data_IF_939564095133
#
_entry.id   IF_939564095133
#
_cell.length_a   1.000
_cell.length_b   1.000
_cell.length_c   1.000
_cell.angle_alpha   90.00
_cell.angle_beta   90.00
_cell.angle_gamma   90.00
#
_symmetry.space_group_name_H-M   'P 1'
#
loop_
_entity.id
_entity.type
_entity.pdbx_description
1 polymer ?
#
# COMPACT_ATOMS: atom_id res chain seq x y z
N UNK A 1 35.09 -9.88 14.91
CA UNK A 1 34.37 -9.49 14.17
C UNK A 1 32.75 -10.24 13.85
N UNK A 2 31.64 -9.70 14.80
CA UNK A 2 30.52 -10.93 14.50
C UNK A 2 29.37 -9.73 14.56
N UNK A 3 28.59 -10.22 13.45
CA UNK A 3 27.63 -9.64 13.84
C UNK A 3 26.77 -8.76 12.47
N UNK A 4 26.94 -9.41 11.13
CA UNK A 4 26.16 -8.44 9.86
C UNK A 4 25.21 -9.91 8.73
N UNK A 5 24.53 -10.47 10.42
CA UNK A 5 23.75 -11.40 9.68
C UNK A 5 22.57 -10.56 8.85
N UNK A 6 22.58 -9.85 7.85
CA UNK A 6 21.29 -9.36 7.25
C UNK A 6 20.77 -10.23 6.48
N UNK A 7 19.33 -10.00 7.40
CA UNK A 7 17.77 -10.75 7.13
C UNK A 7 17.17 -9.91 6.02
N UNK A 8 17.80 -10.32 4.21
CA UNK A 8 17.55 -9.65 3.00
C UNK A 8 15.44 -10.19 3.26
N UNK A 9 15.12 -11.04 3.77
CA UNK A 9 13.90 -11.72 3.33
C UNK A 9 12.66 -10.83 4.19
N UNK A 10 12.79 -10.14 5.31
CA UNK A 10 11.63 -9.30 5.73
C UNK A 10 11.00 -8.23 5.33
N UNK A 11 10.90 -7.47 4.60
CA UNK A 11 10.54 -6.35 3.85
C UNK A 11 10.67 -5.22 5.04
N UNK A 12 11.61 -5.51 6.16
CA UNK A 12 11.53 -4.21 7.20
C UNK A 12 12.95 -4.56 7.80
N UNK A 13 13.76 -3.43 7.17
CA UNK A 13 15.11 -2.90 7.58
C UNK A 13 15.12 -2.39 9.16
N UNK A 14 15.62 -2.96 10.17
CA UNK A 14 15.80 -1.98 10.88
C UNK A 14 17.57 -2.09 11.25
N UNK A 15 17.66 -0.84 11.42
CA UNK A 15 18.62 -0.57 11.83
C UNK A 15 18.25 0.44 13.53
N UNK A 16 19.44 0.31 14.35
CA UNK A 16 19.47 0.15 15.68
C UNK A 16 18.48 1.33 16.29
N UNK A 17 18.40 2.39 15.24
CA UNK A 17 17.80 3.76 15.24
C UNK A 17 16.92 4.27 14.69
N UNK A 18 16.51 3.24 13.88
CA UNK A 18 15.33 3.16 12.30
C UNK A 18 14.72 2.20 11.80
N UNK A 19 13.35 2.11 11.68
CA UNK A 19 12.52 1.10 11.30
C UNK A 19 12.02 1.69 9.60
N UNK A 20 12.09 0.98 8.47
CA UNK A 20 11.91 0.63 6.93
C UNK A 20 10.71 -0.16 6.91
N UNK A 21 9.73 0.52 6.40
CA UNK A 21 8.12 -0.18 6.12
C UNK A 21 8.01 -0.16 4.39
N UNK A 22 7.77 -0.91 3.67
CA UNK A 22 7.69 -1.16 2.50
C UNK A 22 6.43 -1.82 2.17
N UNK A 23 5.61 -1.66 1.41
CA UNK A 23 4.57 -2.49 0.95
C UNK A 23 5.39 -3.21 -0.33
N UNK A 24 5.01 -4.99 -0.68
CA UNK A 24 5.40 -5.24 -1.83
C UNK A 24 4.22 -5.20 -3.33
N UNK A 25 5.45 -4.04 -3.97
CA UNK A 25 5.05 -3.46 -5.25
C UNK A 25 5.18 -4.70 -6.12
N UNK A 26 5.29 -6.25 -6.21
CA UNK A 26 5.93 -7.12 -7.39
C UNK A 26 4.70 -7.31 -7.98
N UNK A 27 3.47 -7.71 -6.86
CA UNK A 27 2.21 -8.33 -8.18
C UNK A 27 1.60 -7.32 -8.99
N UNK A 28 1.43 -5.80 -8.73
CA UNK A 28 0.79 -4.99 -9.36
C UNK A 28 1.93 -4.70 -11.01
N UNK A 29 2.89 -4.91 -10.46
CA UNK A 29 3.90 -4.55 -11.77
C UNK A 29 4.12 -5.89 -12.73
N UNK A 30 3.83 -7.17 -11.81
CA UNK A 30 3.43 -8.09 -12.95
C UNK A 30 2.03 -8.13 -13.61
N UNK A 31 1.21 -7.99 -13.01
CA UNK A 31 -0.01 -7.47 -13.89
C UNK A 31 0.18 -6.23 -14.99
N UNK A 32 0.87 -5.44 -14.94
CA UNK A 32 0.96 -4.11 -15.65
C UNK A 32 1.62 -5.20 -17.04
N UNK A 33 2.81 -6.34 -16.51
CA UNK A 33 3.34 -6.56 -17.76
C UNK A 33 2.63 -7.57 -18.18
N UNK A 34 1.42 -8.59 -17.46
CA UNK A 34 0.69 -9.25 -18.39
C UNK A 34 -0.10 -8.36 -19.37
N UNK A 35 -1.16 -7.20 -18.44
CA UNK A 35 -2.02 -6.97 -19.62
C UNK A 35 -0.98 -6.57 -20.68
N UNK A 36 0.35 -6.26 -20.70
CA UNK A 36 0.99 -5.44 -22.53
C UNK A 36 0.95 -6.84 -22.91
N UNK A 37 1.38 -7.89 -22.61
CA UNK A 37 2.00 -8.93 -23.16
C UNK A 37 0.32 -9.34 -23.87
N UNK A 38 -0.44 -10.06 -22.96
CA UNK A 38 -1.79 -10.11 -23.34
C UNK A 38 -2.72 -9.42 -24.37
N UNK A 39 -2.43 -7.58 -24.26
CA UNK A 39 -3.12 -7.10 -25.13
C UNK A 39 -1.94 -6.68 -26.77
N UNK A 40 -0.64 -7.15 -26.92
CA UNK A 40 -0.29 -7.07 -27.44
C UNK A 40 -0.40 -8.33 -28.17
N UNK A 41 -0.07 -9.52 -27.85
CA UNK A 41 -0.84 -10.90 -28.57
C UNK A 41 -2.12 -10.52 -29.14
N UNK A 42 -3.30 -10.07 -28.64
CA UNK A 42 -4.64 -10.32 -28.84
C UNK A 42 -4.66 -8.86 -30.13
N UNK A 43 -4.01 -7.85 -30.56
CA UNK A 43 -3.76 -6.62 -31.45
C UNK A 43 -2.94 -7.17 -32.75
N UNK A 44 -2.32 -8.33 -32.46
CA UNK A 44 -1.51 -8.97 -33.44
C UNK A 44 -2.80 -9.95 -34.40
N UNK A 45 -3.50 -10.85 -33.42
CA UNK A 45 -4.57 -11.63 -34.02
C UNK A 45 -5.50 -11.05 -34.92
N UNK A 46 -5.86 -9.69 -34.06
CA UNK A 46 -6.81 -8.99 -35.16
C UNK A 46 -6.17 -8.28 -36.53
N UNK A 47 -5.64 -7.94 -36.34
CA UNK A 47 -4.66 -7.77 -37.55
C UNK A 47 -4.86 -8.39 -38.43
N UNK A 48 -4.55 -9.71 -38.23
CA UNK A 48 -4.08 -11.14 -38.78
C UNK A 48 -5.10 -12.11 -39.19
N UNK A 49 -6.00 -11.71 -38.66
CA UNK A 49 -7.63 -12.25 -38.89
C UNK A 49 -8.55 -11.84 -40.24
N UNK A 50 -8.77 -9.90 -40.01
CA UNK A 50 -9.24 -9.04 -40.00
C UNK A 50 -8.95 -8.47 -40.79
N UNK A 51 -7.65 -8.97 -41.76
CA UNK A 51 -6.80 -7.78 -43.53
C UNK A 51 -7.89 -7.67 -44.42
N UNK A 52 -9.07 -7.95 -44.08
CA UNK A 52 -9.70 -7.64 -45.32
C UNK A 52 -10.42 -6.56 -45.18
N UNK A 53 -11.17 -6.53 -44.49
CA UNK A 53 -12.22 -5.07 -44.07
C UNK A 53 -11.70 -3.95 -43.06
N UNK A 54 -10.84 -2.92 -43.42
CA UNK A 54 -10.16 -2.25 -42.70
C UNK A 54 -10.94 -1.43 -41.60
N UNK A 55 -12.06 -0.70 -41.93
CA UNK A 55 -12.29 -0.09 -41.15
C UNK A 55 -12.92 -0.67 -40.37
N UNK A 56 -13.84 -1.38 -40.02
CA UNK A 56 -14.22 -2.71 -38.85
C UNK A 56 -12.74 -3.08 -37.73
N UNK A 57 -12.11 -3.04 -38.48
CA UNK A 57 -10.69 -3.55 -37.93
C UNK A 57 -9.77 -2.54 -37.12
N UNK A 58 -10.03 -1.32 -37.87
CA UNK A 58 -9.71 0.17 -37.12
C UNK A 58 -10.63 0.48 -35.96
N UNK A 59 -11.78 0.07 -36.04
CA UNK A 59 -12.78 0.62 -35.10
C UNK A 59 -12.33 -0.19 -33.66
N UNK A 60 -12.27 -2.00 -33.98
CA UNK A 60 -12.16 -2.94 -32.71
C UNK A 60 -10.71 -2.25 -32.16
N UNK A 61 -9.80 -2.58 -33.17
CA UNK A 61 -8.23 -1.62 -32.17
C UNK A 61 -8.64 -0.73 -31.46
N UNK A 62 -9.11 0.36 -31.79
CA UNK A 62 -9.40 1.57 -31.06
C UNK A 62 -9.96 1.34 -29.44
N UNK A 63 -11.05 0.37 -29.72
CA UNK A 63 -11.81 0.06 -28.78
C UNK A 63 -10.60 -1.01 -27.58
N UNK A 64 -9.68 -2.24 -27.87
CA UNK A 64 -9.18 -2.50 -27.51
C UNK A 64 -8.17 -1.74 -26.79
N UNK A 65 -7.34 -0.64 -27.39
CA UNK A 65 -6.42 0.30 -27.23
C UNK A 65 -6.93 1.36 -25.64
N UNK A 66 -8.50 1.36 -25.76
CA UNK A 66 -9.26 2.16 -25.16
C UNK A 66 -9.00 1.12 -23.86
N UNK A 67 -9.74 0.56 -23.47
CA UNK A 67 -9.70 -0.64 -22.96
C UNK A 67 -8.17 -1.04 -22.13
N UNK A 68 -7.11 -1.16 -23.09
CA UNK A 68 -5.61 -0.95 -22.46
C UNK A 68 -5.37 -0.35 -21.77
N UNK A 69 -5.79 0.85 -22.51
CA UNK A 69 -5.34 2.20 -21.57
C UNK A 69 -6.18 2.53 -20.14
N UNK A 70 -7.20 2.16 -20.00
CA UNK A 70 -8.04 2.19 -18.66
C UNK A 70 -7.36 1.19 -17.53
N UNK A 71 -7.35 -0.23 -18.07
CA UNK A 71 -6.61 -1.33 -17.32
C UNK A 71 -5.35 -0.85 -16.90
N UNK A 72 -4.37 -0.39 -17.77
CA UNK A 72 -3.01 -0.34 -17.46
C UNK A 72 -3.11 1.17 -16.60
N UNK A 73 -4.05 2.03 -16.74
CA UNK A 73 -4.17 3.55 -15.97
C UNK A 73 -4.47 2.74 -14.16
N UNK A 74 -5.36 1.64 -14.44
CA UNK A 74 -6.23 1.04 -12.74
C UNK A 74 -5.25 0.76 -12.17
N UNK A 75 -4.25 -0.48 -12.80
CA UNK A 75 -2.77 -0.71 -12.38
C UNK A 75 -1.88 -0.01 -11.64
N UNK A 76 -1.76 0.95 -12.49
CA UNK A 76 -0.66 2.01 -12.38
C UNK A 76 -1.07 2.88 -11.23
N UNK A 77 -2.10 3.13 -10.77
CA UNK A 77 -2.74 3.78 -9.80
C UNK A 77 -2.53 2.45 -8.30
N UNK A 78 -2.65 1.58 -8.61
CA UNK A 78 -2.46 0.52 -7.70
C UNK A 78 -0.79 0.78 -7.18
N UNK A 79 -0.21 0.73 -8.20
CA UNK A 79 1.29 0.94 -7.70
C UNK A 79 1.88 2.22 -7.28
N UNK A 80 1.10 3.08 -7.33
CA UNK A 80 1.28 4.21 -6.96
C UNK A 80 0.75 4.58 -5.47
N UNK A 81 -0.02 3.40 -4.61
CA UNK A 81 -0.84 3.31 -3.49
C UNK A 81 0.71 2.13 -2.55
N UNK A 82 0.61 0.76 -3.58
CA UNK A 82 1.59 0.20 -3.08
C UNK A 82 3.41 0.33 -3.26
N UNK A 83 3.86 1.47 -3.92
CA UNK A 83 4.72 1.91 -4.39
C UNK A 83 5.50 2.49 -2.91
N UNK A 84 4.72 3.16 -2.22
CA UNK A 84 5.72 4.02 -0.85
C UNK A 84 6.19 3.39 0.10
N UNK A 85 7.43 3.74 0.51
CA UNK A 85 8.29 3.33 1.36
C UNK A 85 7.84 4.21 2.84
N UNK A 86 7.83 3.70 3.88
CA UNK A 86 7.67 4.52 5.30
C UNK A 86 8.95 4.57 5.84
N UNK A 87 9.44 5.23 6.52
CA UNK A 87 11.09 5.54 7.39
C UNK A 87 10.70 6.03 8.59
N UNK A 88 10.85 5.59 9.10
CA UNK A 88 10.20 6.15 10.65
C UNK A 88 12.12 6.43 11.96
N UNK A 89 12.02 7.08 12.47
CA UNK A 89 13.18 7.56 13.40
C UNK A 89 12.33 8.05 14.65
N UNK A 90 13.43 8.29 15.37
CA UNK A 90 13.38 9.67 16.71
C UNK A 90 12.96 10.86 16.16
N UNK A 91 13.07 11.26 15.32
CA UNK A 91 12.61 12.77 14.34
C UNK A 91 11.63 12.68 14.15
N UNK A 92 11.17 11.37 13.18
CA UNK A 92 9.62 11.85 12.59
C UNK A 92 9.62 10.65 11.49
N UNK A 93 8.60 10.88 10.72
CA UNK A 93 8.59 9.56 9.23
C UNK A 93 8.58 10.11 8.55
N UNK A 94 9.80 9.64 7.63
CA UNK A 94 9.52 9.84 5.92
C UNK A 94 8.72 8.88 5.24
N UNK A 95 8.07 9.82 3.93
CA UNK A 95 7.57 8.66 3.37
C UNK A 95 8.28 9.29 1.49
N UNK A 96 8.25 8.09 1.46
CA UNK A 96 9.12 7.72 0.14
C UNK A 96 8.04 7.55 -1.35
N UNK A 97 7.97 8.10 -1.78
CA UNK A 97 6.77 7.96 -2.77
C UNK A 97 7.29 6.95 -4.18
N UNK A 98 6.41 6.61 -4.93
CA UNK A 98 6.94 6.27 -6.26
C UNK A 98 7.85 7.74 -6.93
N UNK A 99 8.96 6.83 -7.34
CA UNK A 99 9.76 8.23 -8.00
C UNK A 99 10.98 8.51 -7.33
N UNK A 100 10.76 8.36 -6.26
CA UNK A 100 11.67 8.83 -5.24
C UNK A 100 11.79 10.46 -4.63
N UNK A 101 10.63 10.80 -5.01
CA UNK A 101 10.10 12.22 -4.18
C UNK A 101 9.81 11.47 -2.39
N UNK A 102 10.12 12.33 -1.47
CA UNK A 102 10.42 12.31 -0.20
C UNK A 102 9.90 13.39 0.41
N UNK A 103 8.95 13.23 1.07
CA UNK A 103 8.47 13.80 2.32
C UNK A 103 8.29 13.52 4.10
N UNK A 104 8.86 14.31 4.56
CA UNK A 104 9.74 14.39 6.17
C UNK A 104 8.53 14.77 7.05
N UNK A 105 8.11 14.21 7.86
CA UNK A 105 7.20 14.89 8.65
C UNK A 105 7.59 14.44 10.09
N UNK A 106 7.69 15.48 10.95
CA UNK A 106 8.46 15.21 12.64
C UNK A 106 6.81 14.80 13.22
N UNK A 107 7.37 14.10 14.09
CA UNK A 107 6.29 13.52 14.55
C UNK A 107 5.06 14.19 15.30
N UNK A 108 5.59 15.52 15.74
CA UNK A 108 4.88 17.05 16.18
C UNK A 108 4.06 17.82 15.56
N UNK A 109 4.22 17.48 13.45
CA UNK A 109 3.85 18.08 12.67
C UNK A 109 2.57 17.38 12.39
N UNK A 110 2.47 15.62 13.21
CA UNK A 110 1.50 14.81 12.54
C UNK A 110 0.35 14.80 13.64
N UNK A 111 -0.83 15.48 13.52
CA UNK A 111 -2.08 15.72 13.84
C UNK A 111 -2.78 14.98 14.12
N UNK A 112 -2.70 13.51 12.95
CA UNK A 112 -3.37 12.57 13.46
C UNK A 112 -1.83 10.98 14.06
N UNK A 113 -1.90 10.56 15.12
CA UNK A 113 -1.01 9.06 15.37
C UNK A 113 -1.95 8.36 16.19
N UNK A 114 -3.00 7.63 15.37
CA UNK A 114 -4.16 6.43 15.56
C UNK A 114 -3.77 5.48 15.60
N UNK A 115 -4.38 4.44 16.59
CA UNK A 115 -4.35 3.08 16.71
C UNK A 115 -5.88 3.05 16.32
N UNK A 116 -6.05 2.47 15.53
CA UNK A 116 -7.49 2.11 14.59
C UNK A 116 -7.90 0.64 14.37
N UNK A 117 -8.91 -0.14 14.16
CA UNK A 117 -9.59 -0.71 13.89
C UNK A 117 -9.23 -0.53 12.19
N UNK A 118 -8.58 -1.89 11.15
CA UNK A 118 -8.88 -1.66 10.14
C UNK A 118 -9.84 -2.35 9.26
N UNK A 119 -10.46 -2.24 8.19
CA UNK A 119 -11.94 -2.08 7.70
C UNK A 119 -10.82 -2.28 6.57
N UNK A 120 -10.74 -3.09 6.13
CA UNK A 120 -9.45 -3.61 4.69
C UNK A 120 -10.12 -2.94 3.57
N UNK A 121 -9.01 -2.82 2.75
CA UNK A 121 -9.33 -1.75 1.68
C UNK A 121 -10.04 -2.91 0.23
N UNK A 122 -10.40 -4.03 0.91
CA UNK A 122 -11.13 -5.42 0.14
C UNK A 122 -11.74 -6.20 0.75
N UNK A 123 -12.34 -6.28 1.93
CA UNK A 123 -13.27 -6.93 2.62
C UNK A 123 -14.56 -7.02 2.12
N UNK A 124 -14.58 -7.51 0.61
CA UNK A 124 -15.83 -8.12 0.20
C UNK A 124 -15.85 -9.17 1.18
N UNK A 125 -16.11 -10.73 1.37
CA UNK A 125 -16.12 -12.00 1.12
C UNK A 125 -15.89 -12.51 0.52
N UNK A 126 -15.52 -11.93 -0.99
CA UNK A 126 -15.20 -12.57 -2.33
C UNK A 126 -13.59 -12.90 -2.52
N UNK A 127 -12.71 -12.24 -1.18
CA UNK A 127 -10.94 -12.10 -1.47
C UNK A 127 -10.36 -12.51 -0.13
N UNK A 128 -9.92 -12.90 -1.14
CA UNK A 128 -8.54 -14.34 0.18
C UNK A 128 -7.25 -13.68 0.26
N UNK A 129 -7.30 -12.25 0.46
CA UNK A 129 -6.34 -11.16 1.02
C UNK A 129 -5.87 -10.89 2.75
N UNK A 130 -4.28 -10.94 2.67
CA UNK A 130 -4.53 -10.24 3.95
C UNK A 130 -6.01 -9.45 4.63
N UNK A 131 -6.27 -9.91 5.80
CA UNK A 131 -7.11 -9.25 6.99
C UNK A 131 -6.12 -8.88 8.21
N UNK A 132 -6.36 -7.15 7.99
CA UNK A 132 -5.49 -6.63 9.39
C UNK A 132 -6.57 -6.63 10.27
N UNK A 133 -6.79 -6.97 11.75
CA UNK A 133 -8.04 -6.06 12.53
C UNK A 133 -7.37 -4.66 12.88
N UNK A 134 -6.29 -4.31 13.07
CA UNK A 134 -6.17 -3.34 13.56
C UNK A 134 -4.80 -2.47 12.98
N UNK A 135 -4.55 -1.13 12.85
CA UNK A 135 -3.16 -0.41 12.22
C UNK A 135 -3.54 0.55 12.98
N UNK A 136 -1.94 1.38 12.78
CA UNK A 136 -1.74 2.81 12.85
C UNK A 136 -2.23 3.69 11.89
N UNK A 137 -2.67 4.89 11.92
CA UNK A 137 -2.70 5.92 11.12
C UNK A 137 -2.62 6.95 11.48
N UNK A 138 -1.45 7.64 10.28
CA UNK A 138 -0.68 9.30 10.59
C UNK A 138 -0.95 9.87 9.36
N UNK A 139 -1.33 10.96 9.62
CA UNK A 139 -1.30 12.31 9.12
C UNK A 139 -0.73 13.39 9.65
N UNK A 140 -1.07 14.72 8.70
CA UNK A 140 -0.33 15.81 8.94
C UNK A 140 -1.59 17.00 8.98
N UNK A 141 -2.91 16.28 8.76
CA UNK A 141 -4.19 16.71 8.54
C UNK A 141 -5.13 16.13 8.87
N UNK A 142 -6.23 16.72 9.96
CA UNK A 142 -7.47 15.67 10.56
C UNK A 142 -8.53 14.83 9.56
N UNK A 143 -8.38 13.73 9.76
CA UNK A 143 -9.01 12.79 8.87
C UNK A 143 -10.25 12.37 9.31
N UNK A 144 -11.43 13.43 8.17
CA UNK A 144 -12.90 12.87 8.93
C UNK A 144 -13.26 11.65 8.19
N UNK A 145 -13.82 11.33 9.80
CA UNK A 145 -13.51 9.51 9.21
C UNK A 145 -15.48 9.39 10.18
N UNK A 146 -16.25 8.92 9.45
CA UNK A 146 -17.45 8.14 9.90
C UNK A 146 -17.47 7.60 10.95
N UNK A 147 -16.98 6.53 11.44
CA UNK A 147 -16.46 5.90 12.74
C UNK A 147 -15.22 6.39 12.91
N UNK A 148 -14.81 6.68 13.84
CA UNK A 148 -13.20 7.43 14.45
C UNK A 148 -12.71 5.67 14.87
N UNK A 149 -13.38 4.99 15.40
CA UNK A 149 -12.84 3.42 15.82
C UNK A 149 -12.08 2.99 14.72
N UNK A 150 -12.49 3.64 13.20
CA UNK A 150 -12.53 2.57 12.20
C UNK A 150 -11.60 3.40 11.24
N UNK A 151 -10.67 2.55 10.02
CA UNK A 151 -10.38 3.30 8.97
C UNK A 151 -10.84 2.14 7.57
N UNK A 152 -11.56 2.91 6.42
CA UNK A 152 -11.81 2.04 5.39
C UNK A 152 -10.86 2.39 4.27
N UNK A 153 -11.37 1.31 3.76
CA UNK A 153 -10.84 1.68 2.14
C UNK A 153 -10.82 2.98 1.57
N UNK A 154 -11.93 3.44 1.34
CA UNK A 154 -12.47 5.06 0.83
C UNK A 154 -11.79 5.89 1.42
N UNK A 155 -11.71 5.66 3.00
CA UNK A 155 -11.10 7.20 3.56
C UNK A 155 -9.38 6.82 3.26
N UNK A 156 -8.86 5.78 3.16
CA UNK A 156 -7.18 5.30 3.09
C UNK A 156 -6.90 5.70 1.15
N UNK A 157 -8.31 5.72 0.53
CA UNK A 157 -7.82 6.21 -1.17
C UNK A 157 -8.83 7.30 -0.90
N UNK A 158 -9.64 8.07 0.16
CA UNK A 158 -9.84 9.46 -0.41
C UNK A 158 -8.18 10.63 0.02
N UNK A 159 -7.70 10.04 0.69
CA UNK A 159 -6.46 11.31 1.68
C UNK A 159 -5.34 10.51 1.41
N UNK A 160 -5.07 9.75 -0.15
CA UNK A 160 -3.98 8.54 0.10
C UNK A 160 -3.04 9.41 0.17
N UNK A 161 -3.01 10.78 -0.65
CA UNK A 161 -1.60 11.22 -0.57
C UNK A 161 -0.76 12.31 0.90
N UNK A 162 -1.78 11.88 1.79
CA UNK A 162 -1.52 12.77 3.64
C UNK A 162 -2.02 11.29 4.32
N UNK A 163 -2.83 10.42 3.72
CA UNK A 163 -2.70 9.36 5.13
C UNK A 163 -1.56 8.54 4.61
N UNK A 164 -0.98 8.06 5.24
CA UNK A 164 -0.16 6.70 5.55
C UNK A 164 -0.71 5.96 6.78
N UNK A 165 -0.07 4.62 6.46
CA UNK A 165 -0.85 3.58 7.73
C UNK A 165 0.37 2.24 7.88
N UNK A 166 0.73 1.95 9.19
CA UNK A 166 1.32 0.75 9.46
C UNK A 166 0.50 -0.11 10.10
N UNK A 167 0.36 -1.76 9.23
CA UNK A 167 -0.86 -2.46 9.32
C UNK A 167 -0.32 -3.62 10.38
N UNK A 168 -1.07 -4.09 11.73
CA UNK A 168 -0.43 -5.10 12.12
C UNK A 168 -0.84 -6.55 12.00
N UNK A 169 0.02 -7.49 11.59
CA UNK A 169 -0.03 -8.81 11.48
C UNK A 169 -0.79 -9.20 12.79
N UNK A 170 -2.04 -10.17 12.57
CA UNK A 170 -2.61 -11.27 12.92
C UNK A 170 -1.57 -11.67 14.05
N UNK A 171 -2.13 -12.16 15.15
CA UNK A 171 -1.51 -13.20 15.98
C UNK A 171 -0.98 -14.39 15.63
N UNK A 172 -0.01 -15.48 15.33
CA UNK A 172 -0.14 -17.03 14.76
C UNK A 172 0.03 -16.56 13.35
N UNK A 173 -0.35 -15.78 12.13
CA UNK A 173 -0.59 -15.58 10.90
C UNK A 173 1.06 -15.25 10.67
N UNK A 174 1.35 -15.63 9.37
CA UNK A 174 2.95 -14.96 9.07
C UNK A 174 2.67 -14.27 7.79
N UNK A 175 4.16 -13.59 8.13
CA UNK A 175 4.15 -12.27 6.77
C UNK A 175 3.60 -12.79 5.76
N UNK A 176 2.81 -12.14 4.29
CA UNK A 176 2.65 -12.35 3.40
C UNK A 176 3.50 -11.64 2.22
N UNK A 177 5.12 -11.54 2.09
CA UNK A 177 5.91 -10.50 1.58
C UNK A 177 5.54 -10.06 0.15
N UNK A 178 4.27 -10.86 -0.41
CA UNK A 178 4.12 -10.37 -1.37
C UNK A 178 2.52 -9.88 -1.58
N UNK A 179 1.59 -9.72 -0.19
CA UNK A 179 0.56 -9.60 0.13
C UNK A 179 0.24 -8.30 1.07
N UNK A 180 1.45 -8.08 1.59
CA UNK A 180 1.39 -7.09 3.04
C UNK A 180 1.42 -5.64 2.38
N UNK A 181 0.32 -5.13 3.09
CA UNK A 181 0.79 -3.26 2.62
C UNK A 181 1.04 -2.51 4.10
N UNK A 182 2.54 -2.79 3.79
CA UNK A 182 3.14 -1.62 5.16
C UNK A 182 2.96 -2.45 6.77
N UNK A 183 2.96 -3.86 6.46
CA UNK A 183 2.94 -4.67 8.22
C UNK A 183 4.10 -5.34 8.84
N UNK A 184 4.02 -5.11 9.89
CA UNK A 184 4.84 -4.90 11.40
C UNK A 184 4.08 -5.96 12.18
N UNK A 185 4.90 -6.70 13.18
CA UNK A 185 4.63 -6.88 14.16
C UNK A 185 4.50 -5.90 15.42
N UNK A 186 3.00 -6.08 16.11
CA UNK A 186 2.33 -5.28 16.71
C UNK A 186 3.07 -4.80 18.14
N UNK A 187 3.77 -5.69 18.78
CA UNK A 187 4.32 -5.61 19.90
C UNK A 187 6.04 -4.53 19.70
N UNK A 188 6.41 -4.90 18.78
CA UNK A 188 7.81 -4.41 17.78
C UNK A 188 7.62 -2.94 17.43
N UNK A 189 6.33 -2.77 16.90
CA UNK A 189 6.40 -1.56 16.23
C UNK A 189 6.15 -0.39 17.39
N UNK A 190 4.50 -0.94 18.60
CA UNK A 190 4.77 -0.21 20.01
C UNK A 190 5.61 0.17 20.52
N UNK A 191 6.49 -0.92 20.78
CA UNK A 191 7.69 -0.66 21.63
C UNK A 191 8.74 0.08 21.27
N UNK A 192 8.75 0.56 19.70
CA UNK A 192 9.45 1.35 19.50
C UNK A 192 8.90 2.74 19.49
N UNK A 193 7.48 2.96 19.08
CA UNK A 193 7.09 4.22 19.06
C UNK A 193 7.08 4.48 20.61
N UNK A 194 6.98 3.39 21.21
CA UNK A 194 7.64 4.29 22.98
C UNK A 194 8.85 4.80 23.50
N UNK A 195 9.84 3.90 22.85
CA UNK A 195 11.47 4.15 22.52
C UNK A 195 11.64 5.46 22.24
N UNK A 196 10.64 5.58 20.90
CA UNK A 196 10.80 7.38 20.21
C UNK A 196 10.18 8.33 20.90
N UNK A 197 9.48 8.17 22.30
CA UNK A 197 8.50 8.91 22.85
C UNK A 197 7.64 9.57 21.83
N UNK A 198 6.87 8.79 21.12
CA UNK A 198 5.80 9.09 20.32
C UNK A 198 4.73 8.27 20.78
N UNK A 199 3.66 9.06 21.43
CA UNK A 199 2.40 8.90 21.98
C UNK A 199 1.23 8.44 20.69
N UNK A 200 1.14 7.28 20.64
CA UNK A 200 -0.38 7.08 19.63
C UNK A 200 -1.88 7.10 20.68
N UNK A 201 -3.04 7.60 19.97
CA UNK A 201 -3.99 7.46 20.30
C UNK A 201 -4.74 6.43 20.16
N UNK A 202 -5.10 5.84 21.58
CA UNK A 202 -5.82 4.82 20.65
C UNK A 202 -7.34 4.83 20.55
N UNK A 203 -7.87 4.57 19.71
CA UNK A 203 -9.10 4.96 18.99
C UNK A 203 -10.09 4.02 18.68
N UNK A 204 -9.80 2.64 19.16
CA UNK A 204 -10.34 1.47 19.17
C UNK A 204 -11.65 0.92 20.48
N UNK A 205 -11.11 2.32 21.09
CA UNK A 205 -12.07 1.88 22.66
C UNK A 205 -13.36 3.32 22.43
N UNK A 206 -13.76 3.06 21.28
CA UNK A 206 -14.65 3.95 22.23
C UNK A 206 -15.83 3.27 23.37
N UNK A 207 -15.49 3.72 24.58
CA UNK A 207 -16.28 3.27 25.65
C UNK A 207 -17.93 3.74 25.45
N UNK A 208 -18.52 2.40 25.00
CA UNK A 208 -19.97 2.19 26.13
C UNK A 208 -20.13 0.89 26.21
#
# INVERSE_FOLDING_TARGET
MVGEIYCYFKGIKMERNKMTIKSSISLNVLLIFIIITGCTWGLSEIVRIDGKNPKDMMSMIAIVVVIMMLLIGYAFLGTFEMGKKLVMDKEGCTVIQFWGYKETYKWEELSVKQIVYNTSIMSGSAYVGPSYDECVIFSPKPVKRKYPAYITSHEKTRYWKKLFYVNFIREGEKKYPYLGLYEVEKEEFLSKMQEWGVELEDMRREKI
#
